data_IF_609564545827
#
_entry.id   IF_609564545827
#
_cell.length_a   1.000
_cell.length_b   1.000
_cell.length_c   1.000
_cell.angle_alpha   90.00
_cell.angle_beta   90.00
_cell.angle_gamma   90.00
#
_symmetry.space_group_name_H-M   'P 1'
#
loop_
_entity.id
_entity.type
_entity.pdbx_description
1 polymer ?
#
# COMPACT_ATOMS: atom_id res chain seq x y z
N UNK A 1 19.72 2.72 16.48
CA UNK A 1 18.17 3.31 16.55
C UNK A 1 17.38 3.12 17.58
N UNK A 2 16.86 3.98 18.23
CA UNK A 2 16.22 4.09 19.70
C UNK A 2 14.25 3.36 19.70
N UNK A 3 13.98 2.67 20.37
CA UNK A 3 13.23 1.99 20.57
C UNK A 3 11.82 2.58 19.69
N UNK A 4 11.38 4.04 20.34
CA UNK A 4 10.25 4.64 19.34
C UNK A 4 10.30 4.91 17.87
N UNK A 5 11.75 5.16 17.52
CA UNK A 5 11.98 5.26 16.09
C UNK A 5 11.47 3.43 15.49
N UNK A 6 12.28 2.65 16.11
CA UNK A 6 11.45 1.22 15.90
C UNK A 6 10.26 1.41 15.62
N UNK A 7 9.71 1.36 16.30
CA UNK A 7 7.95 1.04 16.18
C UNK A 7 7.05 2.35 15.24
N UNK A 8 7.94 4.00 15.24
CA UNK A 8 7.38 4.24 14.04
C UNK A 8 7.20 4.41 12.86
N UNK A 9 8.83 3.33 12.65
CA UNK A 9 8.77 3.06 11.51
C UNK A 9 8.24 1.08 11.09
N UNK A 10 8.25 0.67 12.13
CA UNK A 10 6.91 -0.51 12.03
C UNK A 10 5.64 -0.18 12.07
N UNK A 11 5.17 0.74 12.53
CA UNK A 11 3.80 1.87 11.98
C UNK A 11 3.31 1.95 10.70
N UNK A 12 4.61 2.86 10.05
CA UNK A 12 4.16 3.02 8.45
C UNK A 12 4.68 1.79 7.45
N UNK A 13 5.08 0.42 8.08
CA UNK A 13 5.21 -0.13 7.19
C UNK A 13 4.12 -1.48 7.47
N UNK A 14 3.30 -2.05 8.60
CA UNK A 14 2.40 -2.32 8.83
C UNK A 14 1.09 -2.13 8.13
N UNK A 15 0.96 -0.10 8.08
CA UNK A 15 -0.01 0.27 7.21
C UNK A 15 0.10 -0.39 5.55
N UNK A 16 1.67 -0.32 5.19
CA UNK A 16 1.99 -0.18 3.50
C UNK A 16 1.50 -1.80 3.42
N UNK A 17 1.72 -2.33 4.09
CA UNK A 17 1.33 -4.10 4.35
C UNK A 17 -0.53 -4.43 4.47
N UNK A 18 -1.29 -3.65 5.35
CA UNK A 18 -2.25 -3.96 5.08
C UNK A 18 -2.38 -4.66 6.50
N UNK A 19 -1.50 -4.82 7.18
CA UNK A 19 -1.87 -5.80 8.74
C UNK A 19 -2.40 -4.68 9.81
N UNK A 20 -3.55 -5.57 10.04
CA UNK A 20 -4.46 -4.59 11.00
C UNK A 20 -3.87 -5.37 12.51
N UNK A 21 -3.26 -6.39 12.76
CA UNK A 21 -2.64 -7.08 14.01
C UNK A 21 -1.44 -5.96 14.74
N UNK A 22 -0.88 -5.88 13.40
CA UNK A 22 1.08 -5.68 13.15
C UNK A 22 0.35 -4.28 13.87
N UNK A 23 -0.46 -3.51 12.81
CA UNK A 23 -0.29 -1.68 13.18
C UNK A 23 -0.74 -1.82 14.97
N UNK A 24 -1.71 -2.39 15.68
CA UNK A 24 -2.29 -2.24 16.66
C UNK A 24 -1.09 -2.49 17.64
N UNK A 25 -0.41 -3.16 17.62
CA UNK A 25 0.54 -4.02 18.35
C UNK A 25 1.95 -2.91 18.13
N UNK A 26 2.45 -2.13 17.43
CA UNK A 26 2.94 -1.20 16.85
C UNK A 26 2.85 0.20 17.65
N UNK A 27 1.27 0.29 17.60
CA UNK A 27 0.89 1.73 18.22
C UNK A 27 1.25 1.56 19.40
N UNK A 28 0.62 0.30 20.32
CA UNK A 28 0.41 0.24 21.84
C UNK A 28 2.12 0.67 22.26
N UNK A 29 3.22 -0.24 21.61
CA UNK A 29 4.49 -0.58 21.98
C UNK A 29 5.12 1.08 21.41
N UNK A 30 4.86 2.10 20.41
CA UNK A 30 5.14 3.35 20.46
C UNK A 30 4.83 4.46 21.37
N UNK A 31 3.52 4.08 22.16
CA UNK A 31 2.96 4.87 23.07
C UNK A 31 3.87 4.70 23.87
N UNK A 32 4.02 3.13 24.41
CA UNK A 32 5.06 3.29 25.67
C UNK A 32 6.23 3.53 25.78
N UNK A 33 6.69 3.89 24.24
CA UNK A 33 8.26 4.44 24.37
C UNK A 33 7.75 6.01 23.91
N UNK A 34 7.05 6.46 24.30
CA UNK A 34 6.97 7.91 24.42
C UNK A 34 6.50 8.53 23.08
N UNK A 35 6.15 8.18 22.26
CA UNK A 35 5.92 8.06 20.64
C UNK A 35 4.42 9.21 21.32
N UNK A 36 4.44 10.38 20.40
CA UNK A 36 3.41 11.93 20.72
C UNK A 36 2.07 11.33 19.71
N UNK A 37 0.98 11.65 19.75
CA UNK A 37 0.22 11.34 19.05
C UNK A 37 0.22 11.59 17.45
N UNK A 38 1.31 13.11 17.57
CA UNK A 38 1.27 13.64 16.43
C UNK A 38 2.55 12.95 15.23
N UNK A 39 3.42 12.04 15.93
CA UNK A 39 4.53 11.48 15.23
C UNK A 39 3.79 9.92 14.90
N UNK A 40 2.83 9.19 15.23
CA UNK A 40 2.02 8.42 14.86
C UNK A 40 1.10 8.88 13.67
N UNK A 41 0.55 9.86 14.18
CA UNK A 41 -0.33 10.30 12.42
C UNK A 41 0.65 10.28 11.41
N UNK A 42 1.96 10.86 11.93
CA UNK A 42 2.92 11.60 10.89
C UNK A 42 3.05 10.31 10.60
N UNK A 43 3.87 8.80 11.14
CA UNK A 43 4.55 7.64 10.28
C UNK A 43 3.00 6.99 9.91
N UNK A 44 2.06 7.11 10.28
CA UNK A 44 0.24 6.51 9.25
C UNK A 44 0.32 7.01 8.22
N UNK A 45 0.49 8.31 7.98
CA UNK A 45 0.11 9.62 6.39
C UNK A 45 1.38 8.90 5.65
N UNK A 46 2.95 8.60 6.09
CA UNK A 46 3.87 8.40 5.50
C UNK A 46 3.21 6.85 4.68
N UNK A 47 3.00 5.98 5.90
CA UNK A 47 2.49 3.95 5.37
C UNK A 47 1.60 4.90 4.32
N UNK A 48 0.26 5.40 4.41
CA UNK A 48 -0.79 5.59 3.45
C UNK A 48 -0.12 5.69 2.12
N UNK A 49 0.87 6.74 2.27
CA UNK A 49 1.08 7.73 0.94
C UNK A 49 1.64 6.72 -0.18
N UNK A 50 2.89 5.53 0.67
CA UNK A 50 3.68 4.60 -0.08
C UNK A 50 2.47 3.76 -0.72
N UNK A 51 1.44 3.16 0.40
CA UNK A 51 0.55 2.22 -0.11
C UNK A 51 -0.19 2.71 -1.35
N UNK A 52 -0.81 3.95 -1.45
CA UNK A 52 -1.20 4.60 -2.00
C UNK A 52 -0.61 4.15 -3.81
N UNK A 53 1.13 5.06 -3.48
CA UNK A 53 1.45 5.04 -4.41
C UNK A 53 2.19 3.43 -5.19
N UNK A 54 1.87 2.26 -4.25
CA UNK A 54 2.31 1.06 -4.91
C UNK A 54 0.47 1.05 -5.92
N UNK A 55 -0.52 0.98 -4.88
CA UNK A 55 -1.83 0.34 -5.52
C UNK A 55 -2.30 0.70 -6.98
N UNK A 56 -2.03 2.26 -7.08
CA UNK A 56 -2.08 3.27 -8.12
C UNK A 56 -1.29 2.08 -9.00
N UNK A 57 -0.01 1.89 -8.92
CA UNK A 57 0.98 1.59 -9.80
C UNK A 57 0.45 0.16 -10.56
N UNK A 58 -0.06 -0.89 -9.47
CA UNK A 58 -0.61 -2.08 -9.79
C UNK A 58 -2.02 -1.91 -10.54
N UNK A 59 -2.73 -1.11 -10.24
CA UNK A 59 -3.91 -0.67 -10.71
C UNK A 59 -3.64 -0.53 -12.48
N UNK A 60 -2.94 0.87 -12.68
CA UNK A 60 -2.50 1.24 -13.75
C UNK A 60 -1.78 -0.49 -14.70
N UNK A 61 -1.08 -0.72 -13.95
CA UNK A 61 -0.39 -2.26 -14.71
C UNK A 61 -2.06 -3.27 -15.55
N UNK A 62 -2.52 -3.88 -14.28
CA UNK A 62 -3.68 -4.43 -14.58
C UNK A 62 -4.53 -3.90 -15.88
N UNK A 63 -5.16 -2.30 -15.42
CA UNK A 63 -5.89 -1.49 -16.43
C UNK A 63 -5.40 -1.94 -18.10
N UNK A 64 -4.28 -1.73 -18.00
CA UNK A 64 -3.37 -1.74 -19.55
C UNK A 64 -3.40 -2.97 -20.16
N UNK A 65 -3.63 -4.12 -19.10
CA UNK A 65 -3.16 -5.70 -19.15
C UNK A 65 -5.05 -5.99 -19.59
N UNK A 66 -5.78 -5.71 -19.38
CA UNK A 66 -7.24 -5.43 -19.62
C UNK A 66 -7.47 -4.70 -20.73
N UNK A 67 -6.97 -3.79 -21.12
CA UNK A 67 -7.13 -3.16 -22.41
C UNK A 67 -6.48 -3.74 -23.53
N UNK A 68 -5.31 -4.68 -23.39
CA UNK A 68 -4.60 -5.69 -24.45
C UNK A 68 -5.60 -6.65 -24.77
N UNK A 69 -6.46 -7.26 -23.78
CA UNK A 69 -6.79 -7.89 -24.29
C UNK A 69 -8.46 -7.79 -25.63
N UNK A 70 -8.80 -6.75 -25.43
CA UNK A 70 -9.38 -5.52 -25.97
C UNK A 70 -9.37 -5.54 -27.92
N UNK A 71 -8.01 -5.68 -27.77
CA UNK A 71 -7.50 -5.62 -29.39
C UNK A 71 -7.29 -6.87 -29.69
N UNK A 72 -7.10 -7.83 -29.35
CA UNK A 72 -6.28 -9.20 -29.42
C UNK A 72 -7.50 -10.06 -29.80
N UNK A 73 -9.50 -9.39 -30.06
CA UNK A 73 -10.30 -10.02 -30.14
C UNK A 73 -10.88 -9.79 -31.24
N UNK A 74 -10.07 -8.97 -32.02
CA UNK A 74 -11.22 -7.81 -33.20
C UNK A 74 -10.42 -9.09 -34.66
N UNK A 75 -9.79 -9.96 -34.45
CA UNK A 75 -9.29 -10.57 -35.61
C UNK A 75 -9.32 -12.19 -36.36
N UNK A 76 -10.86 -12.69 -35.41
CA UNK A 76 -11.24 -13.65 -35.78
C UNK A 76 -12.59 -13.38 -36.24
N UNK A 77 -13.24 -12.01 -37.02
CA UNK A 77 -14.19 -12.38 -38.08
C UNK A 77 -13.55 -13.21 -39.49
N UNK A 78 -14.21 -14.12 -39.68
CA UNK A 78 -13.62 -15.09 -40.44
C UNK A 78 -14.77 -14.45 -41.48
N UNK A 79 -13.75 -13.91 -42.64
CA UNK A 79 -13.79 -13.72 -43.90
C UNK A 79 -14.20 -14.64 -44.86
N UNK A 80 -15.28 -15.25 -45.07
CA UNK A 80 -15.86 -15.92 -46.06
C UNK A 80 -16.36 -15.25 -46.97
N UNK A 81 -15.96 -14.53 -48.52
CA UNK A 81 -16.67 -14.08 -49.61
C UNK A 81 -16.13 -13.52 -50.44
#
# INVERSE_FOLDING_TARGET
MDSKTKELIAIGASITANCIPCLDFHITKAREYGATEKELIIASKIGQHVKNGADKKVSEHAAKQLSQFHEEQVDDVCQCD
#
